data_IF_919410234438
#
_entry.id   IF_919410234438
#
_cell.length_a   1.000
_cell.length_b   1.000
_cell.length_c   1.000
_cell.angle_alpha   90.00
_cell.angle_beta   90.00
_cell.angle_gamma   90.00
#
_symmetry.space_group_name_H-M   'P 1'
#
loop_
_entity.id
_entity.type
_entity.pdbx_description
1 polymer ?
#
# COMPACT_ATOMS: atom_id res chain seq x y z
N UNK A 1 -46.85 26.96 29.74
CA UNK A 1 -47.01 26.65 28.71
C UNK A 1 -46.53 28.10 27.66
N UNK A 2 -45.72 27.86 26.64
CA UNK A 2 -44.88 26.40 25.94
C UNK A 2 -43.35 26.86 26.43
N UNK A 3 -42.50 25.54 26.71
CA UNK A 3 -42.08 24.91 26.25
C UNK A 3 -41.42 25.02 24.69
N UNK A 4 -40.35 24.78 24.39
CA UNK A 4 -40.04 24.59 23.00
C UNK A 4 -38.69 25.67 22.18
N UNK A 5 -37.91 26.00 23.15
CA UNK A 5 -36.59 26.65 22.36
C UNK A 5 -35.76 24.99 22.99
N UNK A 6 -36.29 24.01 22.19
CA UNK A 6 -35.46 22.86 21.89
C UNK A 6 -34.10 23.46 21.44
N UNK A 7 -32.83 22.85 21.95
CA UNK A 7 -31.52 21.69 21.32
C UNK A 7 -31.29 21.91 20.05
N UNK A 8 -31.09 23.25 19.49
CA UNK A 8 -30.26 23.64 18.21
C UNK A 8 -28.91 22.73 18.64
N UNK A 9 -28.47 21.53 19.29
CA UNK A 9 -27.20 20.86 19.38
C UNK A 9 -27.42 19.41 18.64
N UNK A 10 -26.18 19.42 17.73
CA UNK A 10 -25.64 18.36 16.95
C UNK A 10 -26.18 18.27 15.48
N UNK A 11 -25.40 19.51 14.70
CA UNK A 11 -25.15 18.88 13.22
C UNK A 11 -23.79 18.62 13.13
N UNK A 12 -23.55 17.36 13.45
CA UNK A 12 -22.22 16.46 12.99
C UNK A 12 -22.34 16.57 11.71
N UNK A 13 -21.80 16.92 11.25
CA UNK A 13 -21.49 17.01 9.82
C UNK A 13 -20.72 14.98 10.11
N UNK A 14 -21.69 14.75 8.92
CA UNK A 14 -21.31 12.61 9.07
C UNK A 14 -20.10 12.27 8.48
N UNK A 15 -19.20 11.61 9.21
CA UNK A 15 -17.61 12.06 8.95
C UNK A 15 -18.19 10.93 7.20
N UNK A 16 -17.61 10.91 6.38
CA UNK A 16 -17.44 10.34 4.94
C UNK A 16 -16.84 8.80 5.28
N UNK A 17 -17.30 7.76 5.04
CA UNK A 17 -17.24 6.46 5.35
C UNK A 17 -16.31 5.68 4.00
N UNK A 18 -15.06 5.72 4.14
CA UNK A 18 -14.27 5.39 3.31
C UNK A 18 -13.70 4.08 3.48
N UNK A 19 -14.27 3.20 2.36
CA UNK A 19 -14.42 1.54 2.42
C UNK A 19 -13.05 0.95 1.21
N UNK A 20 -12.26 0.17 2.15
CA UNK A 20 -11.50 -0.50 0.51
C UNK A 20 -12.16 -1.11 -0.77
N UNK A 21 -12.53 -0.65 -2.18
CA UNK A 21 -13.12 -1.19 -3.05
C UNK A 21 -12.79 -2.27 -3.43
N UNK A 22 -11.63 -3.00 -3.74
CA UNK A 22 -11.52 -4.81 -3.37
C UNK A 22 -11.34 -5.33 -2.53
N UNK A 23 -11.10 -7.03 -2.55
CA UNK A 23 -11.47 -7.66 -1.72
C UNK A 23 -9.56 -8.06 -2.25
N UNK A 24 -8.71 -8.71 -0.99
CA UNK A 24 -7.15 -8.73 -1.56
C UNK A 24 -7.39 -9.61 -2.38
N UNK A 25 -6.49 -9.33 -3.25
CA UNK A 25 -5.98 -10.17 -4.65
C UNK A 25 -4.61 -11.01 -3.96
N UNK A 26 -4.56 -12.23 -4.07
CA UNK A 26 -3.80 -13.07 -3.14
C UNK A 26 -3.83 -14.44 -4.14
N UNK A 27 -2.81 -14.38 -5.18
CA UNK A 27 -2.84 -15.57 -6.22
C UNK A 27 -2.29 -17.22 -5.59
N UNK A 28 -2.98 -17.97 -5.84
CA UNK A 28 -2.06 -19.69 -5.33
C UNK A 28 -0.92 -19.31 -5.13
N UNK A 29 -0.01 -20.06 -4.21
CA UNK A 29 1.20 -20.18 -4.35
C UNK A 29 2.13 -18.40 -4.09
N UNK A 30 1.26 -17.50 -4.05
CA UNK A 30 2.13 -16.61 -3.67
C UNK A 30 3.26 -16.37 -2.78
N UNK A 31 4.28 -16.16 -3.02
CA UNK A 31 5.38 -15.98 -1.90
C UNK A 31 5.97 -14.38 -1.62
N UNK A 32 5.21 -13.53 -2.58
CA UNK A 32 4.95 -12.07 -1.80
C UNK A 32 3.99 -11.31 -1.75
N UNK A 33 3.92 -10.54 -1.08
CA UNK A 33 2.61 -9.72 -0.74
C UNK A 33 3.39 -8.34 -1.19
N UNK A 34 2.54 -7.31 -2.04
CA UNK A 34 2.53 -5.85 -2.01
C UNK A 34 1.22 -5.56 -0.45
N UNK A 35 1.90 -4.47 0.19
CA UNK A 35 0.85 -4.22 1.07
C UNK A 35 0.70 -2.72 1.04
N UNK A 36 -0.15 -1.69 0.97
CA UNK A 36 -0.33 -0.37 1.61
C UNK A 36 -1.13 -0.17 1.74
N UNK A 37 -1.79 1.12 1.97
CA UNK A 37 -2.20 1.66 2.96
C UNK A 37 -4.03 1.53 2.79
N UNK A 38 -4.32 2.18 1.61
CA UNK A 38 -6.08 2.43 1.43
C UNK A 38 -5.80 3.22 0.01
N UNK A 39 -6.81 2.49 -0.94
CA UNK A 39 -7.00 3.46 -2.26
C UNK A 39 -7.38 5.05 -2.52
N UNK A 40 -7.26 5.80 -3.22
CA UNK A 40 -8.21 7.22 -2.70
C UNK A 40 -9.83 7.07 -2.62
N UNK A 41 -9.84 7.45 -1.86
CA UNK A 41 -11.42 7.57 -1.42
C UNK A 41 -12.62 7.42 -2.49
N UNK A 42 -12.34 7.98 -3.87
CA UNK A 42 -12.72 7.97 -5.24
C UNK A 42 -13.14 6.71 -5.75
N UNK A 43 -12.16 5.65 -5.29
CA UNK A 43 -12.39 4.67 -5.96
C UNK A 43 -13.44 4.10 -4.54
N UNK A 44 -13.90 3.85 -3.50
CA UNK A 44 -15.19 3.15 -2.91
C UNK A 44 -16.33 4.19 -3.17
N UNK A 45 -16.09 4.93 -3.88
CA UNK A 45 -17.56 5.52 -4.40
C UNK A 45 -17.45 4.93 -6.36
N UNK A 46 -16.79 4.67 -6.67
CA UNK A 46 -16.61 4.51 -7.99
C UNK A 46 -16.18 5.32 -9.37
N UNK A 47 -16.54 6.88 -8.56
CA UNK A 47 -15.98 7.89 -9.65
C UNK A 47 -14.41 7.99 -9.81
N UNK A 48 -13.95 7.43 -11.02
CA UNK A 48 -12.86 7.03 -11.11
C UNK A 48 -12.44 8.09 -12.26
N UNK A 49 -10.97 8.21 -12.29
CA UNK A 49 -10.55 9.65 -13.24
C UNK A 49 -10.03 9.13 -14.45
N UNK A 50 -9.69 9.53 -15.71
CA UNK A 50 -9.31 9.41 -16.28
C UNK A 50 -8.33 8.71 -16.25
N UNK A 51 -7.56 8.00 -16.92
CA UNK A 51 -6.85 7.29 -16.71
C UNK A 51 -6.41 5.87 -15.11
N UNK A 52 -7.34 5.96 -14.61
CA UNK A 52 -7.65 5.03 -13.22
C UNK A 52 -7.85 4.03 -13.74
N UNK A 53 -7.33 2.79 -13.37
CA UNK A 53 -7.65 1.07 -13.71
C UNK A 53 -7.97 0.62 -12.27
N UNK A 54 -9.54 0.03 -12.88
CA UNK A 54 -10.34 -0.42 -11.42
C UNK A 54 -10.01 -1.54 -10.85
N UNK A 55 -8.61 -1.43 -10.42
CA UNK A 55 -7.81 -2.38 -9.82
C UNK A 55 -7.09 -1.78 -8.63
N UNK A 56 -6.32 -2.88 -7.92
CA UNK A 56 -5.40 -2.47 -6.41
C UNK A 56 -4.60 -1.94 -7.30
N UNK A 57 -4.13 -0.40 -6.69
CA UNK A 57 -3.18 0.40 -6.94
C UNK A 57 -3.41 1.35 -8.47
N UNK A 58 -4.59 1.11 -8.73
CA UNK A 58 -4.75 1.66 -10.59
C UNK A 58 -5.01 3.02 -10.70
N UNK A 59 -4.90 3.91 -9.46
CA UNK A 59 -4.89 5.14 -9.24
C UNK A 59 -4.41 5.51 -10.23
N UNK A 60 -4.22 6.21 -11.10
CA UNK A 60 -3.79 7.22 -12.03
C UNK A 60 -2.77 8.28 -11.24
N UNK A 61 -2.56 8.45 -10.29
CA UNK A 61 -2.36 9.76 -8.87
C UNK A 61 -0.96 9.15 -8.69
N UNK A 62 -1.11 7.46 -8.69
CA UNK A 62 0.47 6.93 -8.28
C UNK A 62 0.74 5.79 -8.72
N UNK A 63 2.36 5.57 -8.65
CA UNK A 63 3.24 5.14 -9.42
C UNK A 63 3.46 3.65 -9.76
N UNK A 64 3.14 2.84 -8.74
CA UNK A 64 3.27 1.32 -8.57
C UNK A 64 3.29 0.29 -9.77
N UNK A 65 2.38 0.68 -10.60
CA UNK A 65 2.15 0.02 -11.99
C UNK A 65 3.51 0.70 -12.97
N UNK A 66 3.19 2.01 -12.68
CA UNK A 66 4.36 2.20 -14.01
C UNK A 66 5.75 2.00 -13.40
N UNK A 67 5.89 2.04 -12.63
CA UNK A 67 7.51 1.21 -11.90
C UNK A 67 7.23 -0.51 -12.43
N UNK A 68 6.70 -1.23 -11.67
CA UNK A 68 6.60 -2.20 -12.27
C UNK A 68 6.55 -2.71 -13.61
N UNK A 69 5.87 -1.88 -14.80
CA UNK A 69 5.90 -1.61 -16.23
C UNK A 69 7.18 -1.69 -16.85
N UNK A 70 8.31 -0.71 -16.16
CA UNK A 70 9.29 -0.37 -16.65
C UNK A 70 10.10 -1.73 -15.96
N UNK A 71 10.12 -2.18 -14.78
CA UNK A 71 10.90 -3.05 -14.56
C UNK A 71 10.97 -4.26 -15.02
N UNK A 72 9.68 -4.48 -15.49
CA UNK A 72 9.84 -5.86 -16.50
C UNK A 72 8.91 -5.95 -17.89
N UNK A 73 9.13 -4.61 -18.70
CA UNK A 73 8.37 -4.67 -19.80
C UNK A 73 7.28 -4.77 -20.09
N UNK A 74 6.30 -4.50 -19.59
CA UNK A 74 4.98 -5.33 -19.68
C UNK A 74 4.13 -4.94 -20.51
N UNK A 75 4.55 -3.62 -21.24
CA UNK A 75 3.23 -3.29 -22.09
C UNK A 75 1.82 -2.85 -21.30
N UNK A 76 1.82 -2.27 -20.25
CA UNK A 76 0.35 -2.11 -19.30
C UNK A 76 -0.18 -1.41 -20.05
N UNK A 77 -1.79 -1.30 -20.55
CA UNK A 77 -2.45 -0.55 -20.53
C UNK A 77 -3.05 0.32 -19.05
N UNK A 78 -3.61 1.25 -19.32
CA UNK A 78 -3.60 2.31 -18.14
C UNK A 78 -5.09 3.06 -17.88
N UNK A 79 -6.14 2.71 -18.97
CA UNK A 79 -7.27 2.77 -19.36
C UNK A 79 -7.90 2.32 -18.42
N UNK A 80 -9.42 2.46 -17.74
CA UNK A 80 -10.67 1.70 -16.81
C UNK A 80 -11.22 0.48 -17.78
N UNK A 81 -10.04 -0.22 -18.16
CA UNK A 81 -10.76 -2.00 -19.17
C UNK A 81 -10.49 -2.95 -18.66
N UNK A 82 -11.48 -3.95 -19.02
CA UNK A 82 -11.11 -5.26 -18.61
C UNK A 82 -9.97 -5.87 -18.90
N UNK A 83 -9.05 -5.43 -19.94
CA UNK A 83 -8.22 -5.78 -20.54
C UNK A 83 -6.72 -5.53 -19.58
N UNK A 84 -6.90 -3.96 -18.96
CA UNK A 84 -5.84 -3.03 -18.34
C UNK A 84 -5.56 -4.16 -17.07
N UNK A 85 -7.24 -4.13 -17.01
CA UNK A 85 -7.00 -5.25 -15.06
C UNK A 85 -7.00 -6.54 -14.73
N UNK A 86 -6.65 -7.33 -16.20
CA UNK A 86 -6.65 -8.47 -16.68
C UNK A 86 -5.18 -9.27 -16.81
N UNK A 87 -4.45 -7.64 -17.63
CA UNK A 87 -2.80 -7.53 -17.60
C UNK A 87 -2.26 -7.78 -16.33
N UNK A 88 -3.08 -6.84 -15.30
CA UNK A 88 -2.22 -6.49 -13.73
C UNK A 88 -2.12 -8.08 -13.17
N UNK A 89 -3.48 -8.98 -13.49
CA UNK A 89 -4.09 -10.12 -12.43
C UNK A 89 -2.69 -11.38 -13.05
N UNK A 90 -2.25 -10.77 -14.48
CA UNK A 90 -1.63 -12.01 -14.99
C UNK A 90 -0.06 -11.90 -14.30
N UNK A 91 0.17 -10.33 -14.92
CA UNK A 91 1.59 -10.11 -13.74
C UNK A 91 1.49 -11.02 -12.63
N UNK A 92 0.83 -10.49 -12.20
CA UNK A 92 0.82 -10.67 -10.90
C UNK A 92 0.70 -12.24 -10.41
N UNK A 93 -0.21 -13.21 -10.63
CA UNK A 93 -0.01 -14.62 -11.17
C UNK A 93 1.41 -15.28 -11.44
N UNK A 94 1.95 -14.59 -12.49
CA UNK A 94 3.05 -15.51 -13.08
C UNK A 94 4.33 -14.78 -11.92
N UNK A 95 4.19 -13.83 -11.62
CA UNK A 95 5.37 -13.04 -10.73
C UNK A 95 5.16 -13.86 -8.84
N UNK A 96 4.10 -14.68 -8.94
CA UNK A 96 3.90 -15.07 -7.41
C UNK A 96 3.80 -13.87 -6.45
N UNK A 97 2.81 -12.89 -6.72
CA UNK A 97 2.41 -11.67 -6.49
C UNK A 97 1.20 -11.35 -5.68
N UNK A 98 0.87 -11.57 -4.51
CA UNK A 98 -0.50 -10.69 -3.85
C UNK A 98 -0.26 -9.39 -3.68
N UNK A 99 -1.93 -8.65 -3.37
CA UNK A 99 -1.78 -7.12 -3.17
C UNK A 99 -2.61 -7.22 -1.88
N UNK A 100 -2.73 -6.78 -0.69
CA UNK A 100 -3.49 -6.90 0.08
C UNK A 100 -3.13 -5.84 1.21
N UNK A 101 -4.06 -4.24 0.89
CA UNK A 101 -3.81 -2.98 1.64
C UNK A 101 -3.75 -3.40 2.84
N UNK A 102 -3.29 -2.85 4.05
CA UNK A 102 -3.51 -2.96 5.48
C UNK A 102 -4.90 -2.08 6.06
N UNK A 103 -5.50 -1.63 5.54
CA UNK A 103 -6.65 -1.06 6.07
C UNK A 103 -8.43 -1.09 5.21
N UNK A 104 -9.08 -1.88 5.54
CA UNK A 104 -10.30 -2.42 5.38
C UNK A 104 -11.15 -1.28 5.31
N UNK A 105 -11.25 -0.14 6.11
CA UNK A 105 -12.00 0.88 6.32
C UNK A 105 -11.42 1.57 7.21
N UNK A 106 -11.53 3.25 6.57
CA UNK A 106 -11.74 4.56 7.96
C UNK A 106 -12.90 5.45 7.93
N UNK A 107 -12.73 6.38 8.80
CA UNK A 107 -13.73 7.50 8.15
C UNK A 107 -12.81 8.39 7.97
N UNK A 108 -13.20 9.82 7.58
CA UNK A 108 -12.44 11.02 7.02
C UNK A 108 -13.58 11.97 7.13
N UNK A 109 -13.37 12.80 7.91
CA UNK A 109 -13.47 14.67 7.58
C UNK A 109 -13.61 15.40 6.39
N UNK A 110 -12.51 14.86 5.70
CA UNK A 110 -12.17 15.58 4.20
C UNK A 110 -11.67 14.67 3.38
N UNK A 111 -12.29 14.67 2.30
CA UNK A 111 -12.47 13.66 1.39
C UNK A 111 -10.96 13.59 0.60
N UNK A 112 -10.05 13.34 0.89
CA UNK A 112 -8.87 13.44 0.01
C UNK A 112 -8.45 11.66 0.60
N UNK A 113 -6.98 11.78 -0.21
CA UNK A 113 -5.93 10.56 -0.93
C UNK A 113 -5.06 10.66 0.77
N UNK A 114 -4.88 11.49 1.69
CA UNK A 114 -3.62 11.60 2.41
C UNK A 114 -4.19 10.38 3.78
N UNK A 115 -3.49 10.00 3.94
CA UNK A 115 -3.26 8.93 5.25
C UNK A 115 -3.08 9.29 6.25
N UNK A 116 -3.01 10.85 6.40
CA UNK A 116 -2.94 11.20 8.03
C UNK A 116 -4.31 12.11 8.43
N UNK A 117 -5.29 12.08 7.30
CA UNK A 117 -6.56 12.35 7.74
C UNK A 117 -7.49 11.15 7.98
N UNK A 118 -7.28 10.13 7.68
CA UNK A 118 -7.73 8.59 8.10
C UNK A 118 -7.93 8.58 10.00
N UNK A 119 -9.42 8.64 10.21
CA UNK A 119 -10.02 8.58 11.97
C UNK A 119 -10.49 6.80 11.94
N UNK A 120 -10.45 6.49 12.78
CA UNK A 120 -11.59 4.74 13.05
C UNK A 120 -10.75 4.19 11.94
N UNK A 121 -9.75 3.69 12.10
CA UNK A 121 -8.84 2.75 10.79
C UNK A 121 -9.68 1.47 11.64
N UNK A 122 -9.99 0.83 10.96
CA UNK A 122 -10.30 -0.42 10.53
C UNK A 122 -9.38 -1.47 9.62
N UNK A 123 -8.50 -2.23 10.72
CA UNK A 123 -7.44 -3.16 9.43
C UNK A 123 -8.20 -4.29 8.94
N UNK A 124 -7.46 -5.04 8.31
CA UNK A 124 -7.28 -6.05 7.47
C UNK A 124 -6.77 -6.96 8.03
N UNK A 125 -7.34 -8.45 8.22
CA UNK A 125 -6.55 -9.55 9.39
C UNK A 125 -5.26 -9.95 8.11
N UNK A 126 -4.11 -8.94 8.38
CA UNK A 126 -3.29 -9.68 7.45
C UNK A 126 -2.60 -10.93 8.20
N UNK A 127 -2.29 -11.18 9.53
CA UNK A 127 -2.06 -12.17 10.01
C UNK A 127 -2.73 -13.76 9.44
N UNK A 128 -4.34 -13.37 9.50
CA UNK A 128 -5.46 -14.40 9.22
C UNK A 128 -4.89 -14.87 7.42
N UNK A 129 -4.85 -13.60 6.48
CA UNK A 129 -4.69 -14.35 5.12
C UNK A 129 -2.81 -14.62 5.49
N UNK A 130 -1.98 -14.46 6.08
CA UNK A 130 -0.37 -15.17 5.83
C UNK A 130 -0.48 -16.26 6.52
N UNK A 131 -1.49 -16.49 7.19
CA UNK A 131 -1.61 -18.08 7.95
C UNK A 131 -2.70 -19.12 6.76
N UNK A 132 -2.98 -18.28 6.09
CA UNK A 132 -3.93 -19.57 4.75
C UNK A 132 -3.17 -19.11 3.65
N UNK A 133 -1.73 -18.24 3.53
CA UNK A 133 -1.19 -18.54 2.09
C UNK A 133 0.50 -18.80 2.51
N UNK A 134 0.32 -20.23 2.82
CA UNK A 134 2.10 -20.77 3.83
C UNK A 134 3.01 -20.64 2.75
N UNK A 135 2.79 -20.41 1.56
CA UNK A 135 3.92 -19.95 0.77
C UNK A 135 4.45 -17.90 0.98
N UNK A 136 3.92 -17.32 1.14
CA UNK A 136 4.10 -16.02 1.63
C UNK A 136 5.20 -15.71 2.98
N UNK A 137 6.10 -15.55 1.96
CA UNK A 137 7.66 -15.28 3.39
C UNK A 137 7.79 -13.95 3.21
N UNK A 138 7.58 -12.67 2.34
CA UNK A 138 8.03 -11.38 1.94
C UNK A 138 6.59 -10.35 1.94
N UNK A 139 6.99 -9.38 2.86
CA UNK A 139 5.99 -8.18 2.48
C UNK A 139 6.60 -7.33 2.38
N UNK A 140 6.52 -6.55 0.86
CA UNK A 140 6.47 -5.42 0.37
C UNK A 140 6.04 -4.26 0.76
N UNK A 141 5.66 -3.56 1.72
CA UNK A 141 5.40 -1.82 1.82
C UNK A 141 5.56 -1.38 0.91
N UNK A 142 4.29 -0.50 0.69
CA UNK A 142 4.66 0.69 -0.82
C UNK A 142 4.63 2.31 -0.04
N UNK A 143 5.40 2.02 1.28
CA UNK A 143 5.59 3.30 2.23
C UNK A 143 6.04 2.78 3.91
N UNK A 144 6.76 3.40 4.54
CA UNK A 144 7.25 3.14 5.65
C UNK A 144 6.37 3.81 6.85
N UNK A 145 7.03 3.48 7.75
CA UNK A 145 6.71 3.62 9.88
C UNK A 145 6.05 5.48 9.68
N UNK A 146 6.32 5.81 8.31
CA UNK A 146 5.33 7.51 8.73
C UNK A 146 4.17 7.49 9.35
N UNK A 147 3.31 8.44 10.09
CA UNK A 147 2.37 8.02 10.77
C UNK A 147 0.97 8.03 9.66
N UNK A 148 0.27 6.16 9.99
CA UNK A 148 -0.86 6.14 8.96
C UNK A 148 -0.50 5.61 7.56
N UNK A 149 1.10 5.09 7.52
CA UNK A 149 1.78 4.64 6.48
C UNK A 149 1.34 2.69 6.98
N UNK A 150 1.74 2.08 5.46
CA UNK A 150 0.89 0.83 5.82
C UNK A 150 2.21 -0.06 6.88
N UNK A 151 3.78 0.34 6.88
CA UNK A 151 4.62 -0.59 7.90
C UNK A 151 4.02 0.43 9.25
N UNK A 152 3.52 1.50 9.66
CA UNK A 152 3.15 2.18 10.62
C UNK A 152 1.67 0.86 10.97
N UNK A 153 1.02 1.33 10.38
CA UNK A 153 -0.54 0.39 10.73
C UNK A 153 -0.56 -1.01 10.63
N UNK A 154 0.61 -1.70 9.82
CA UNK A 154 0.97 -3.02 10.23
C UNK A 154 2.07 -3.42 12.03
N UNK A 155 2.74 -2.50 12.21
CA UNK A 155 3.09 -2.71 13.88
C UNK A 155 2.34 -2.50 14.42
N UNK A 156 1.13 -1.98 14.40
CA UNK A 156 -0.25 -1.87 15.50
C UNK A 156 -1.26 -2.89 15.27
N UNK A 157 -1.23 -3.61 14.23
CA UNK A 157 -1.74 -4.79 13.95
C UNK A 157 -0.89 -6.09 14.63
N UNK A 158 0.82 -6.22 14.16
CA UNK A 158 1.51 -7.17 15.04
C UNK A 158 0.78 -7.21 16.80
N UNK A 159 0.91 -6.31 16.84
CA UNK A 159 0.98 -5.95 18.59
C UNK A 159 -0.75 -6.58 18.76
N UNK A 160 -1.62 -6.62 18.10
CA UNK A 160 -2.89 -7.27 18.55
C UNK A 160 -2.71 -8.82 18.39
N UNK A 161 -1.21 -9.41 18.09
CA UNK A 161 -1.25 -10.74 18.20
C UNK A 161 0.26 -11.06 19.31
N UNK A 162 0.58 -9.70 19.72
CA UNK A 162 1.30 -10.18 21.01
C UNK A 162 3.02 -9.55 19.89
N UNK A 163 2.96 -9.56 18.72
CA UNK A 163 4.20 -9.50 17.80
C UNK A 163 5.17 -8.72 17.60
N UNK A 164 5.96 -8.29 16.99
CA UNK A 164 6.60 -7.14 16.85
C UNK A 164 7.80 -7.47 15.52
N UNK A 165 8.05 -6.58 14.82
CA UNK A 165 8.60 -6.38 13.91
C UNK A 165 10.29 -6.28 14.44
N UNK A 166 11.32 -7.05 14.14
CA UNK A 166 12.77 -7.03 14.34
C UNK A 166 13.86 -6.59 13.55
N UNK A 167 14.37 -5.47 13.77
CA UNK A 167 15.05 -4.34 12.85
C UNK A 167 16.26 -5.61 12.41
N UNK A 168 16.33 -5.39 10.62
CA UNK A 168 17.29 -6.00 9.72
C UNK A 168 18.39 -5.06 9.69
N UNK A 169 17.68 -3.92 8.86
CA UNK A 169 18.55 -2.69 8.78
C UNK A 169 17.01 -1.64 8.83
N UNK A 170 17.97 -0.67 9.07
CA UNK A 170 16.98 0.83 9.57
C UNK A 170 17.33 1.58 8.02
N UNK A 171 17.86 1.15 7.41
CA UNK A 171 18.09 2.21 5.82
C UNK A 171 17.07 2.26 4.81
N UNK A 172 16.42 2.98 4.03
CA UNK A 172 15.18 2.82 3.15
C UNK A 172 15.77 1.98 1.86
N UNK A 173 15.34 0.81 1.67
CA UNK A 173 14.28 0.35 2.18
C UNK A 173 14.96 -0.38 3.13
N UNK A 174 13.97 -0.41 4.28
CA UNK A 174 14.13 -0.87 6.03
C UNK A 174 13.70 -1.87 5.57
N UNK A 175 14.64 -3.23 6.21
CA UNK A 175 14.33 -4.66 6.44
C UNK A 175 14.00 -5.05 7.56
N UNK A 176 12.82 -5.60 7.81
CA UNK A 176 12.77 -6.38 9.34
C UNK A 176 12.23 -7.67 9.15
N UNK A 177 11.93 -8.53 10.28
CA UNK A 177 11.71 -9.48 10.44
C UNK A 177 10.83 -9.94 11.65
N UNK A 178 9.67 -10.99 11.39
CA UNK A 178 9.19 -11.32 12.39
C UNK A 178 8.95 -12.49 12.28
N UNK A 179 8.60 -13.28 13.38
CA UNK A 179 7.74 -15.04 13.72
C UNK A 179 6.43 -15.02 13.64
N UNK A 180 5.92 -16.23 12.36
CA UNK A 180 4.81 -16.01 12.36
C UNK A 180 4.50 -17.35 13.00
N UNK A 181 3.72 -17.50 14.04
CA UNK A 181 3.23 -19.06 14.52
C UNK A 181 1.99 -19.41 14.01
N UNK A 182 1.63 -20.22 13.31
CA UNK A 182 0.37 -21.33 12.98
C UNK A 182 0.09 -22.69 12.91
N UNK A 183 -0.53 -23.50 13.95
CA UNK A 183 -0.46 -24.20 13.99
C UNK A 183 0.31 -25.20 14.36
N UNK A 184 1.48 -24.53 15.19
CA UNK A 184 2.35 -24.81 15.68
C UNK A 184 3.63 -24.77 15.31
N UNK A 185 4.05 -24.81 13.76
CA UNK A 185 4.64 -24.16 12.66
C UNK A 185 5.12 -22.70 12.48
N UNK A 186 6.44 -22.51 12.86
CA UNK A 186 7.33 -21.17 13.40
C UNK A 186 7.51 -21.05 11.68
N UNK A 187 7.52 -20.09 11.03
CA UNK A 187 8.29 -19.41 9.95
C UNK A 187 8.59 -18.07 10.09
N UNK A 188 9.95 -17.71 9.40
CA UNK A 188 9.84 -16.02 9.62
C UNK A 188 9.48 -15.12 8.27
N UNK A 189 9.30 -14.15 8.50
CA UNK A 189 8.82 -13.26 7.35
C UNK A 189 9.52 -12.03 7.01
N UNK A 190 9.78 -11.84 5.98
CA UNK A 190 10.82 -10.25 5.59
C UNK A 190 9.51 -9.52 5.36
N UNK A 191 10.01 -8.65 6.09
CA UNK A 191 9.58 -7.26 5.42
C UNK A 191 10.40 -6.06 4.77
N UNK A 192 9.86 -5.37 3.76
CA UNK A 192 10.45 -4.24 3.21
C UNK A 192 10.32 -3.27 2.75
N UNK A 193 10.65 -2.09 3.83
CA UNK A 193 9.73 -0.76 2.86
C UNK A 193 10.14 -0.14 2.32
N UNK A 194 9.83 -0.25 1.13
CA UNK A 194 10.19 0.83 -0.03
C UNK A 194 10.00 1.96 0.17
N UNK A 195 10.13 3.10 -0.48
CA UNK A 195 9.75 4.61 -0.58
C UNK A 195 8.31 4.67 -1.71
N UNK A 196 7.47 5.20 -0.83
CA UNK A 196 6.17 5.01 -1.70
C UNK A 196 5.66 5.21 -2.82
N UNK A 197 4.91 4.74 -3.92
CA UNK A 197 5.56 5.05 -5.21
C UNK A 197 4.28 5.90 -5.60
N UNK A 198 4.11 7.16 -4.59
CA UNK A 198 3.36 8.40 -4.47
C UNK A 198 3.70 9.75 -4.47
N UNK A 199 3.13 10.54 -5.24
CA UNK A 199 3.96 11.94 -5.59
C UNK A 199 4.35 12.81 -4.35
N UNK A 200 3.40 12.55 -3.00
CA UNK A 200 4.04 13.18 -2.16
C UNK A 200 4.98 12.46 -1.39
N UNK A 201 5.83 11.53 -2.01
CA UNK A 201 7.00 11.15 -1.47
C UNK A 201 8.43 11.41 -2.23
N UNK A 202 8.04 12.31 -3.30
CA UNK A 202 8.81 13.25 -4.07
C UNK A 202 10.05 13.63 -3.28
N UNK A 203 9.38 15.26 -2.38
CA UNK A 203 10.52 15.73 -1.58
C UNK A 203 11.39 15.08 -0.63
N UNK A 204 10.67 13.57 0.42
CA UNK A 204 11.54 12.49 0.54
C UNK A 204 12.83 12.43 -0.17
N UNK A 205 12.49 11.93 -1.30
CA UNK A 205 13.23 10.93 -2.34
C UNK A 205 14.55 12.39 -2.88
N UNK A 206 13.70 13.35 -2.78
CA UNK A 206 14.66 14.43 -3.59
C UNK A 206 15.88 14.69 -1.96
N UNK A 207 15.69 13.97 -0.65
CA UNK A 207 16.72 14.16 0.10
C UNK A 207 17.47 13.09 -0.25
N UNK A 208 17.60 12.19 -0.77
CA UNK A 208 17.99 10.64 -0.16
C UNK A 208 19.65 11.40 -0.75
N UNK A 209 20.70 10.89 -0.33
CA UNK A 209 22.02 11.25 -0.72
C UNK A 209 22.35 10.55 -2.32
N UNK A 210 21.96 9.09 -2.41
CA UNK A 210 21.85 8.45 -3.44
C UNK A 210 20.99 8.62 -4.39
N UNK A 211 19.87 9.51 -4.48
CA UNK A 211 19.22 10.20 -5.38
C UNK A 211 20.03 11.21 -6.04
N UNK A 212 20.78 12.03 -5.02
CA UNK A 212 21.39 13.46 -5.82
C UNK A 212 22.51 13.01 -6.19
N UNK A 213 23.14 12.22 -6.19
CA UNK A 213 24.20 11.61 -6.74
C UNK A 213 24.08 11.64 -8.30
N UNK A 214 22.72 10.14 -8.12
CA UNK A 214 22.12 9.88 -9.51
C UNK A 214 22.28 11.50 -10.43
N UNK A 215 21.01 12.30 -9.72
CA UNK A 215 20.37 13.50 -10.45
C UNK A 215 21.76 14.81 -10.72
N UNK A 216 22.85 14.26 -10.12
CA UNK A 216 24.09 15.33 -10.43
C UNK A 216 24.85 14.44 -11.91
N UNK A 217 24.87 13.56 -11.42
CA UNK A 217 25.69 12.81 -12.63
C UNK A 217 24.43 12.98 -14.15
N UNK A 218 23.23 12.83 -13.72
CA UNK A 218 22.25 12.80 -15.05
C UNK A 218 21.35 13.47 -14.99
N UNK A 219 20.92 14.78 -15.03
CA UNK A 219 20.14 16.12 -14.69
C UNK A 219 18.18 15.02 -15.63
N UNK A 220 18.36 14.49 -16.21
CA UNK A 220 17.21 13.93 -16.55
C UNK A 220 16.77 13.11 -15.58
N UNK A 221 17.66 12.48 -14.59
CA UNK A 221 17.24 10.94 -13.71
C UNK A 221 16.07 11.69 -12.51
N UNK A 222 14.99 10.74 -13.05
CA UNK A 222 13.56 11.56 -12.17
C UNK A 222 13.20 10.92 -10.47
N UNK A 223 12.79 10.94 -9.43
CA UNK A 223 11.97 10.38 -8.81
C UNK A 223 11.39 8.65 -8.94
N UNK A 224 10.84 8.63 -10.15
CA UNK A 224 10.52 7.80 -10.64
C UNK A 224 11.72 6.88 -10.94
N UNK A 225 12.74 6.56 -11.82
CA UNK A 225 13.67 6.49 -11.88
C UNK A 225 14.56 5.73 -10.57
N UNK A 226 14.84 6.33 -9.57
CA UNK A 226 15.09 6.27 -8.59
C UNK A 226 14.42 4.80 -8.15
N UNK A 227 12.84 4.93 -7.70
CA UNK A 227 11.75 4.03 -7.73
C UNK A 227 11.83 2.73 -8.08
N UNK A 228 12.17 3.02 -9.28
CA UNK A 228 12.35 1.73 -10.50
C UNK A 228 13.99 1.32 -10.26
N UNK A 229 15.00 1.80 -9.74
CA UNK A 229 16.18 1.14 -9.20
C UNK A 229 15.84 0.56 -8.22
N UNK A 230 15.14 1.09 -6.85
CA UNK A 230 15.35 0.50 -5.82
C UNK A 230 14.21 -0.46 -5.89
N UNK A 231 13.36 -0.77 -6.68
CA UNK A 231 12.17 -2.10 -6.85
C UNK A 231 12.33 -2.99 -7.31
N UNK A 232 13.02 -2.81 -8.69
CA UNK A 232 13.68 -3.71 -9.29
C UNK A 232 14.84 -4.78 -8.21
N UNK A 233 15.29 -4.36 -7.39
CA UNK A 233 16.48 -4.97 -6.29
C UNK A 233 15.27 -5.86 -5.03
N UNK A 234 14.24 -5.83 -5.27
CA UNK A 234 13.35 -6.51 -4.29
C UNK A 234 12.13 -7.50 -5.16
N UNK A 235 12.13 -7.31 -6.28
CA UNK A 235 10.98 -7.26 -7.52
C UNK A 235 11.59 -8.63 -7.77
N UNK A 236 13.26 -8.53 -8.87
CA UNK A 236 13.75 -9.33 -9.13
C UNK A 236 14.72 -10.27 -8.59
N UNK A 237 14.48 -10.56 -6.97
CA UNK A 237 14.37 -11.34 -5.98
C UNK A 237 13.99 -12.71 -6.32
#
# INVERSE_FOLDING_TARGET
MNSDIVNAKNNKSSLFKHRHPFPPFIPEGATRLIVGTLPPPRFSTGILKEGDVNFCYGSIDGQLWTILDRIFDLGLKFETTAEAIEQRKTFLKEQKIGICDIVESCEREKIDASDLGMQNVRYRDLIGYLQKHPAVHTLLFTGGNSKNGPEYFFRRHLKEYGMKLEVVSDEVPRIHNFTLTTEGRCREIRTVSLTAPSGSANRAVGGIPLYKERKQQNPAFTTVDFRVLQYAEFFLE
#
